data_IF_880529214705
#
_entry.id   IF_880529214705
#
_cell.length_a   1.000
_cell.length_b   1.000
_cell.length_c   1.000
_cell.angle_alpha   90.00
_cell.angle_beta   90.00
_cell.angle_gamma   90.00
#
_symmetry.space_group_name_H-M   'P 1'
#
loop_
_entity.id
_entity.type
_entity.pdbx_description
1 polymer ?
#
# COMPACT_ATOMS: atom_id res chain seq x y z
N UNK A 1 -16.45 -18.89 -15.96
CA UNK A 1 -16.20 -17.99 -15.32
C UNK A 1 -15.50 -17.82 -14.09
N UNK A 2 -14.29 -17.84 -13.74
CA UNK A 2 -13.56 -17.61 -12.37
C UNK A 2 -14.06 -16.16 -12.07
N UNK A 3 -15.31 -15.82 -11.43
CA UNK A 3 -15.19 -14.82 -10.80
C UNK A 3 -14.46 -14.32 -9.66
N UNK A 4 -13.08 -14.13 -9.77
CA UNK A 4 -12.45 -13.60 -8.76
C UNK A 4 -13.09 -13.15 -7.43
N UNK A 5 -13.10 -14.07 -6.65
CA UNK A 5 -13.74 -12.83 -5.83
C UNK A 5 -12.63 -11.67 -5.31
N UNK A 6 -14.09 -10.83 -5.41
CA UNK A 6 -13.02 -9.13 -4.73
C UNK A 6 -12.51 -9.31 -3.56
N UNK A 7 -11.20 -9.42 -3.69
CA UNK A 7 -10.22 -9.42 -2.01
C UNK A 7 -10.07 -7.71 -1.65
N UNK A 8 -10.26 -7.84 -0.64
CA UNK A 8 -9.54 -6.25 0.58
C UNK A 8 -8.24 -6.04 0.27
N UNK A 9 -7.54 -4.54 -0.20
CA UNK A 9 -6.01 -5.15 -0.18
C UNK A 9 -5.55 -5.01 1.00
N UNK A 10 -5.84 -5.11 2.35
CA UNK A 10 -5.25 -5.22 3.96
C UNK A 10 -5.48 -7.04 3.63
N UNK A 11 -6.26 -7.76 3.10
CA UNK A 11 -6.40 -9.22 2.98
C UNK A 11 -5.17 -9.50 2.49
N UNK A 12 -4.99 -8.82 0.97
CA UNK A 12 -4.10 -9.05 0.40
C UNK A 12 -2.55 -9.29 0.67
N UNK A 13 -2.06 -7.92 1.40
CA UNK A 13 -0.96 -7.71 1.90
C UNK A 13 -0.39 -8.77 3.04
N UNK A 14 -1.98 -8.87 3.50
CA UNK A 14 -1.63 -9.95 4.89
C UNK A 14 -0.87 -11.58 4.59
N UNK A 15 -1.27 -11.91 3.07
CA UNK A 15 -1.78 -13.06 2.56
C UNK A 15 -0.07 -13.42 1.51
N UNK A 16 0.46 -11.60 1.55
CA UNK A 16 1.58 -12.15 0.63
C UNK A 16 2.95 -12.82 0.94
N UNK A 17 3.40 -13.63 0.39
CA UNK A 17 4.86 -14.29 0.36
C UNK A 17 5.81 -13.10 1.10
N UNK A 18 7.11 -13.62 1.86
CA UNK A 18 7.94 -12.35 2.83
C UNK A 18 8.76 -11.83 2.25
N UNK A 19 9.12 -12.21 0.86
CA UNK A 19 9.50 -11.71 -0.47
C UNK A 19 8.73 -10.47 -0.44
N UNK A 20 7.65 -10.24 -0.71
CA UNK A 20 6.78 -9.45 -1.68
C UNK A 20 6.29 -8.30 -0.53
N UNK A 21 6.24 -8.88 0.56
CA UNK A 21 6.32 -8.17 2.06
C UNK A 21 7.43 -7.38 2.16
N UNK A 22 8.72 -7.90 2.03
CA UNK A 22 10.08 -6.43 2.00
C UNK A 22 9.63 -5.65 1.02
N UNK A 23 9.69 -6.14 -0.11
CA UNK A 23 9.36 -5.38 -1.52
C UNK A 23 8.59 -3.88 -1.06
N UNK A 24 7.12 -3.99 -0.45
CA UNK A 24 6.20 -3.21 -0.77
C UNK A 24 6.73 -2.87 0.88
N UNK A 25 7.47 -3.30 1.68
CA UNK A 25 7.84 -2.50 3.09
C UNK A 25 8.60 -1.74 2.75
N UNK A 26 9.75 -1.55 1.85
CA UNK A 26 10.98 -1.23 1.57
C UNK A 26 10.52 0.49 0.65
N UNK A 27 9.57 -0.15 -0.92
CA UNK A 27 8.93 1.41 -1.36
C UNK A 27 8.07 2.03 -0.27
N UNK A 28 7.05 1.68 0.71
CA UNK A 28 6.59 2.58 1.25
C UNK A 28 7.52 3.18 2.51
N UNK A 29 8.68 2.81 2.98
CA UNK A 29 9.78 3.65 3.44
C UNK A 29 11.09 4.25 2.26
N UNK A 30 11.15 4.32 1.18
CA UNK A 30 11.22 5.11 0.78
C UNK A 30 10.72 6.87 0.51
N UNK A 31 8.76 6.37 0.34
CA UNK A 31 8.13 7.52 0.51
C UNK A 31 8.08 8.25 2.02
N UNK A 32 8.40 7.19 3.06
CA UNK A 32 8.23 8.00 4.63
C UNK A 32 9.61 8.02 4.82
N UNK A 33 10.69 8.05 4.47
CA UNK A 33 11.35 7.80 4.98
C UNK A 33 12.66 9.84 5.32
N UNK A 34 11.42 10.47 4.31
CA UNK A 34 11.54 12.11 4.24
C UNK A 34 10.87 12.26 5.42
N UNK A 35 9.95 11.99 6.39
CA UNK A 35 9.33 12.27 7.25
C UNK A 35 9.97 12.17 8.47
N UNK A 36 9.82 13.51 9.49
CA UNK A 36 10.25 13.31 11.14
C UNK A 36 9.20 12.77 12.01
N UNK A 37 9.71 11.41 12.37
CA UNK A 37 8.67 10.74 12.59
C UNK A 37 8.88 9.70 13.81
N UNK A 38 8.67 10.09 15.27
CA UNK A 38 9.33 9.24 16.18
C UNK A 38 8.60 7.43 16.25
N UNK A 39 7.29 7.45 16.05
CA UNK A 39 6.78 6.31 16.30
C UNK A 39 5.43 6.16 15.64
N UNK A 40 4.77 4.87 15.67
CA UNK A 40 3.87 4.70 14.58
C UNK A 40 2.66 5.44 14.64
N UNK A 41 2.62 6.30 15.53
CA UNK A 41 1.07 7.29 15.89
C UNK A 41 1.35 8.19 15.26
N UNK A 42 2.62 8.88 15.44
CA UNK A 42 2.76 10.04 14.83
C UNK A 42 2.97 9.70 13.24
N UNK A 43 3.22 8.72 12.42
CA UNK A 43 3.44 8.50 11.74
C UNK A 43 2.13 8.54 10.73
N UNK A 44 0.92 7.75 11.29
CA UNK A 44 -0.22 7.65 11.46
C UNK A 44 -0.77 9.53 10.82
N UNK A 45 -0.45 9.93 12.21
CA UNK A 45 -1.08 11.72 12.22
C UNK A 45 -0.77 12.33 10.71
N UNK A 46 0.92 12.20 10.46
CA UNK A 46 1.32 12.81 9.30
C UNK A 46 0.92 12.05 8.18
N UNK A 47 0.60 10.85 7.99
CA UNK A 47 -0.13 10.36 6.56
C UNK A 47 -1.47 11.10 6.53
N UNK A 48 -2.13 10.74 7.95
CA UNK A 48 -3.63 10.85 7.59
C UNK A 48 -3.72 12.35 7.18
N UNK A 49 -3.46 13.45 7.81
CA UNK A 49 -3.31 14.22 7.73
C UNK A 49 -3.08 15.23 5.94
N UNK A 50 -1.78 14.50 5.97
CA UNK A 50 -1.13 14.70 3.98
C UNK A 50 -2.08 14.11 3.06
N UNK A 51 -2.70 14.95 2.00
CA UNK A 51 -3.86 14.42 0.95
C UNK A 51 -2.03 13.93 -0.03
N UNK A 52 -1.26 14.37 -0.02
CA UNK A 52 -0.18 14.25 -0.83
C UNK A 52 0.33 12.48 -0.83
N UNK A 53 0.65 12.93 0.98
CA UNK A 53 1.02 11.14 1.08
C UNK A 53 0.27 10.71 0.66
N UNK A 54 -0.85 10.26 1.18
CA UNK A 54 -2.27 9.43 1.26
C UNK A 54 -2.12 8.94 -0.34
N UNK A 55 -2.21 9.70 -1.38
CA UNK A 55 -1.86 9.71 -2.96
C UNK A 55 -0.90 9.05 -3.31
N UNK A 56 0.09 9.66 -2.85
CA UNK A 56 1.55 8.61 -3.18
C UNK A 56 1.85 7.25 -2.46
N UNK A 57 1.02 6.66 -1.39
CA UNK A 57 1.24 5.48 -1.08
C UNK A 57 0.25 4.65 -2.05
N UNK A 58 -1.03 5.32 -1.79
CA UNK A 58 -1.74 4.87 -3.29
C UNK A 58 -1.31 4.66 -4.09
N UNK A 59 -1.00 5.10 -4.73
CA UNK A 59 -0.22 4.88 -5.86
C UNK A 59 0.69 4.22 -6.23
N UNK A 60 1.58 4.12 -4.99
CA UNK A 60 2.40 2.62 -5.09
C UNK A 60 2.20 1.20 -4.90
N UNK A 61 0.58 1.57 -4.22
CA UNK A 61 -0.23 0.37 -3.77
C UNK A 61 -0.25 -0.10 -5.09
N UNK A 62 -1.27 0.68 -6.09
CA UNK A 62 -1.87 0.15 -6.96
C UNK A 62 -0.82 -0.24 -7.85
N UNK A 63 0.44 0.64 -8.00
CA UNK A 63 0.90 0.16 -8.94
C UNK A 63 1.98 -1.16 -8.44
N UNK A 64 1.80 -1.33 -7.46
CA UNK A 64 2.32 -2.87 -6.80
C UNK A 64 0.83 -3.72 -7.11
N UNK A 65 -0.07 -3.82 -6.89
CA UNK A 65 -1.04 -4.76 -6.99
C UNK A 65 -1.13 -4.68 -8.53
N UNK A 66 -1.03 -3.49 -9.86
CA UNK A 66 -1.55 -4.13 -10.81
C UNK A 66 -0.10 -4.93 -11.76
N UNK A 67 1.25 -4.32 -11.15
CA UNK A 67 2.47 -4.98 -11.77
C UNK A 67 2.97 -5.95 -11.43
N UNK A 68 3.10 -6.04 -10.15
CA UNK A 68 3.40 -7.28 -9.40
C UNK A 68 3.04 -8.11 -9.21
N UNK A 69 1.78 -8.02 -8.53
CA UNK A 69 0.75 -9.14 -8.45
C UNK A 69 -0.05 -9.61 -9.64
N UNK A 70 0.02 -8.58 -10.81
CA UNK A 70 -0.54 -8.82 -12.27
C UNK A 70 -2.05 -8.91 -11.59
N UNK A 71 -2.69 -7.89 -10.99
CA UNK A 71 -4.40 -7.96 -10.30
C UNK A 71 -4.62 -6.65 -11.30
N UNK A 72 -6.57 -6.63 -11.14
CA UNK A 72 -6.56 -5.40 -11.03
C UNK A 72 -7.57 -4.82 -9.95
N UNK A 73 -7.46 -3.47 -9.77
CA UNK A 73 -7.61 -2.47 -8.82
C UNK A 73 -8.65 -1.70 -9.27
N UNK A 74 -10.10 -2.37 -8.26
CA UNK A 74 -11.42 -1.36 -8.53
C UNK A 74 -11.17 -0.43 -7.15
N UNK A 75 -12.41 0.34 -7.37
CA UNK A 75 -13.13 1.76 -6.69
C UNK A 75 -13.81 0.99 -6.46
N UNK A 76 -15.10 1.15 -4.89
CA UNK A 76 -16.06 1.71 -4.86
C UNK A 76 -16.43 3.01 -5.06
N UNK A 77 -17.85 3.14 -5.87
CA UNK A 77 -18.27 4.68 -6.66
C UNK A 77 -19.02 4.93 -5.31
#
# INVERSE_FOLDING_TARGET
>A
MTSGQFKPIPQIIMELPPAEQQKLFNEATAILRHLDWTDAVQLTTLVMGSEALKQQLLAMLVNYVTKELRAEVQYDD
#
